data_IF_489379505112
#
_entry.id   IF_489379505112
#
_cell.length_a   1.000
_cell.length_b   1.000
_cell.length_c   1.000
_cell.angle_alpha   90.00
_cell.angle_beta   90.00
_cell.angle_gamma   90.00
#
_symmetry.space_group_name_H-M   'P 1'
#
loop_
_entity.id
_entity.type
_entity.pdbx_description
1 polymer ?
#
# COMPACT_ATOMS: atom_id res chain seq x y z
N UNK A 1 -12.85 -24.43 28.17
CA UNK A 1 -11.97 -23.87 28.36
C UNK A 1 -12.06 -23.18 27.08
N UNK A 2 -12.65 -21.63 27.20
CA UNK A 2 -12.69 -21.08 25.96
C UNK A 2 -11.14 -19.44 26.09
N UNK A 3 -9.95 -19.63 24.99
CA UNK A 3 -9.35 -18.74 25.30
C UNK A 3 -10.11 -17.37 24.19
N UNK A 4 -10.65 -16.39 24.61
CA UNK A 4 -11.13 -15.28 24.08
C UNK A 4 -9.88 -14.30 24.06
N UNK A 5 -9.64 -14.20 22.26
CA UNK A 5 -8.69 -13.35 22.00
C UNK A 5 -8.86 -11.39 22.07
N UNK A 6 -8.28 -11.37 22.93
CA UNK A 6 -7.76 -10.03 22.98
C UNK A 6 -7.96 -8.86 21.55
N UNK A 7 -9.45 -8.56 21.15
CA UNK A 7 -9.74 -7.35 19.93
C UNK A 7 -8.88 -6.40 20.59
N UNK A 8 -8.24 -5.91 20.02
CA UNK A 8 -7.47 -3.97 19.70
C UNK A 8 -8.67 -3.45 18.97
N UNK A 9 -9.07 -2.45 20.19
CA UNK A 9 -9.88 -1.61 20.28
C UNK A 9 -9.24 -0.42 19.08
N UNK A 10 -10.18 0.18 18.54
CA UNK A 10 -10.33 1.28 17.68
C UNK A 10 -9.87 2.33 17.95
N UNK A 11 -9.56 3.68 17.83
CA UNK A 11 -9.33 5.02 18.42
C UNK A 11 -10.39 5.78 18.89
N UNK A 12 -11.75 5.42 18.08
CA UNK A 12 -13.21 6.12 18.66
C UNK A 12 -13.37 5.71 19.84
N UNK A 13 -12.68 3.72 19.65
CA UNK A 13 -13.72 3.13 20.93
C UNK A 13 -12.82 3.43 22.23
N UNK A 14 -11.52 3.83 22.26
CA UNK A 14 -10.61 3.88 23.27
C UNK A 14 -11.17 5.78 24.09
N UNK A 15 -11.48 6.30 23.24
CA UNK A 15 -12.14 7.63 23.08
C UNK A 15 -13.37 8.10 24.19
N UNK A 16 -14.38 6.84 23.86
CA UNK A 16 -15.77 6.61 24.34
C UNK A 16 -15.46 5.64 25.83
N UNK A 17 -14.38 5.06 26.12
CA UNK A 17 -14.06 4.51 27.07
C UNK A 17 -13.63 5.65 28.67
N UNK A 18 -12.65 6.76 27.78
CA UNK A 18 -12.22 7.52 28.19
C UNK A 18 -13.51 8.62 29.10
N UNK A 19 -14.68 8.92 28.04
CA UNK A 19 -15.64 9.15 28.38
C UNK A 19 -16.37 8.68 29.30
N UNK A 20 -16.33 7.46 29.45
CA UNK A 20 -16.95 6.48 30.69
C UNK A 20 -16.74 6.82 31.89
N UNK A 21 -15.12 7.46 32.26
CA UNK A 21 -14.78 7.17 33.15
C UNK A 21 -14.15 5.71 33.62
N UNK A 22 -13.79 5.23 32.89
CA UNK A 22 -12.76 3.47 32.76
C UNK A 22 -10.94 3.67 32.29
N UNK A 23 -10.34 3.29 33.23
CA UNK A 23 -9.50 3.37 32.98
C UNK A 23 -8.87 2.34 32.13
N UNK A 24 -8.49 2.75 31.26
CA UNK A 24 -7.38 2.08 29.91
C UNK A 24 -5.96 1.93 30.21
N UNK A 25 -5.72 0.56 30.38
CA UNK A 25 -4.32 -0.27 30.40
C UNK A 25 -3.81 0.54 29.43
N UNK A 26 -2.16 1.18 29.94
CA UNK A 26 -1.00 2.05 29.09
C UNK A 26 -0.44 1.16 28.24
N UNK A 27 -0.61 0.90 26.59
CA UNK A 27 0.11 0.40 25.82
C UNK A 27 1.42 0.81 25.28
N UNK A 28 2.43 -0.01 25.47
CA UNK A 28 4.01 0.11 25.39
C UNK A 28 4.15 1.16 24.29
N UNK A 29 5.34 2.04 24.50
CA UNK A 29 5.57 2.87 23.36
C UNK A 29 7.17 2.06 22.40
N UNK A 30 5.82 1.35 21.26
CA UNK A 30 6.77 0.97 20.40
C UNK A 30 6.32 1.32 18.85
N UNK A 31 5.73 2.67 18.41
CA UNK A 31 5.39 3.20 17.71
C UNK A 31 5.68 4.61 16.79
N UNK A 32 6.74 5.32 17.65
CA UNK A 32 7.61 6.44 17.15
C UNK A 32 8.52 6.63 15.63
N UNK A 33 8.68 5.43 15.19
CA UNK A 33 9.66 5.32 14.44
C UNK A 33 9.41 4.91 12.89
N UNK A 34 8.33 5.42 12.45
CA UNK A 34 7.22 5.08 10.98
C UNK A 34 6.44 6.23 10.83
N UNK A 35 6.11 7.39 11.49
CA UNK A 35 5.80 8.78 10.74
C UNK A 35 6.82 9.91 10.92
N UNK A 36 6.49 11.00 10.37
CA UNK A 36 7.30 11.83 10.21
C UNK A 36 7.07 12.47 11.54
N UNK A 37 7.80 13.67 12.29
CA UNK A 37 7.24 14.28 13.46
C UNK A 37 5.59 14.43 13.66
N UNK A 38 5.11 14.65 14.01
CA UNK A 38 3.75 14.40 13.93
C UNK A 38 3.25 15.98 13.83
N UNK A 39 2.07 15.95 12.91
CA UNK A 39 1.76 17.38 12.43
C UNK A 39 1.38 17.90 14.11
N UNK A 40 1.75 19.68 13.68
CA UNK A 40 1.87 20.15 15.04
C UNK A 40 0.59 20.54 15.73
N UNK A 41 -0.35 19.74 16.39
CA UNK A 41 -1.33 19.85 17.21
C UNK A 41 -1.86 20.80 17.16
N UNK A 42 -0.33 21.88 18.08
CA UNK A 42 -1.08 23.55 17.96
C UNK A 42 -1.43 24.20 16.81
N UNK A 43 -0.75 23.64 15.11
CA UNK A 43 -1.28 24.37 14.23
C UNK A 43 -2.94 23.83 13.76
N UNK A 44 -3.14 22.14 14.13
CA UNK A 44 -4.57 21.61 13.89
C UNK A 44 -5.60 22.31 14.60
N UNK A 45 -5.07 22.86 16.33
CA UNK A 45 -5.91 23.49 17.24
C UNK A 45 -5.97 24.92 16.56
N UNK A 46 -5.28 25.44 15.91
CA UNK A 46 -5.02 26.75 15.38
C UNK A 46 -6.39 26.73 14.45
N UNK A 47 -6.52 25.61 13.46
CA UNK A 47 -7.31 26.24 12.11
C UNK A 47 -8.54 25.48 12.80
N UNK A 48 -8.74 24.65 13.42
CA UNK A 48 -10.33 24.31 14.43
C UNK A 48 -10.84 25.55 15.33
N UNK A 49 -9.83 26.34 15.48
CA UNK A 49 -10.47 27.74 16.46
C UNK A 49 -11.15 28.61 15.55
N UNK A 50 -9.79 28.95 14.08
CA UNK A 50 -10.39 29.33 12.88
C UNK A 50 -11.64 29.03 12.45
N UNK A 51 -11.91 28.21 12.09
CA UNK A 51 -13.14 27.11 11.27
C UNK A 51 -13.80 27.64 12.44
N UNK A 52 -13.81 28.02 13.96
CA UNK A 52 -15.07 27.76 15.17
C UNK A 52 -15.48 29.08 15.33
N UNK A 53 -14.42 30.34 14.99
CA UNK A 53 -15.08 31.73 14.96
C UNK A 53 -15.72 31.70 13.30
N UNK A 54 -15.43 31.05 12.53
CA UNK A 54 -16.07 31.28 11.04
C UNK A 54 -17.57 30.85 11.43
N UNK A 55 -17.47 29.65 12.12
CA UNK A 55 -18.96 28.94 12.28
C UNK A 55 -19.64 29.76 13.46
N UNK A 56 -19.13 30.49 14.07
CA UNK A 56 -19.59 32.01 15.03
C UNK A 56 -20.08 32.80 14.13
N UNK A 57 -19.48 33.32 13.27
CA UNK A 57 -19.72 34.50 12.91
C UNK A 57 -21.18 34.43 11.86
N UNK A 58 -20.83 33.10 10.78
CA UNK A 58 -22.06 33.02 10.25
C UNK A 58 -23.38 32.97 10.76
N UNK A 59 -23.00 31.95 12.25
CA UNK A 59 -24.56 32.02 13.01
C UNK A 59 -24.81 33.01 13.41
N UNK A 60 -23.83 34.33 13.78
CA UNK A 60 -24.80 35.51 14.00
C UNK A 60 -25.28 36.51 12.79
N UNK A 61 -24.60 36.03 11.59
CA UNK A 61 -24.74 36.52 10.34
C UNK A 61 -26.29 36.00 10.14
N UNK A 62 -26.86 34.90 10.48
CA UNK A 62 -28.19 34.13 9.67
C UNK A 62 -29.02 34.52 10.82
N UNK A 63 -28.51 34.53 12.79
CA UNK A 63 -29.37 35.28 13.40
C UNK A 63 -29.91 37.11 13.30
N UNK A 64 -28.89 37.71 12.52
CA UNK A 64 -29.26 39.14 12.24
C UNK A 64 -29.83 39.08 10.68
N UNK A 65 -29.82 37.81 10.11
CA UNK A 65 -30.45 38.49 8.49
C UNK A 65 -32.07 37.52 8.87
N UNK A 66 -32.37 36.42 9.75
CA UNK A 66 -33.47 35.67 9.81
C UNK A 66 -34.46 36.39 10.70
N UNK A 67 -33.87 37.70 11.90
CA UNK A 67 -34.90 38.02 12.94
C UNK A 67 -34.70 36.81 13.62
N UNK A 68 -34.59 37.82 15.21
CA UNK A 68 -35.14 36.69 16.46
C UNK A 68 -36.57 36.37 16.49
N UNK A 69 -36.70 35.31 16.18
CA UNK A 69 -37.86 34.58 15.89
C UNK A 69 -37.38 33.92 17.54
N UNK A 70 -37.94 34.90 19.08
CA UNK A 70 -38.03 34.15 20.07
C UNK A 70 -38.28 32.79 20.44
N UNK A 71 -37.63 32.07 21.04
CA UNK A 71 -38.14 30.14 21.02
C UNK A 71 -39.64 30.57 22.10
N UNK A 72 -40.39 30.34 20.72
CA UNK A 72 -41.82 30.54 20.81
C UNK A 72 -41.59 28.75 21.27
N UNK A 73 -42.46 28.56 22.48
CA UNK A 73 -42.20 26.97 23.07
C UNK A 73 -42.41 26.04 22.11
N UNK A 74 -41.80 25.31 21.66
CA UNK A 74 -41.99 24.39 20.66
C UNK A 74 -43.27 23.04 21.21
N UNK A 75 -44.30 23.50 22.37
CA UNK A 75 -45.25 22.74 22.67
C UNK A 75 -46.48 23.74 22.30
N UNK A 76 -46.52 25.33 21.56
CA UNK A 76 -47.25 26.11 21.19
C UNK A 76 -47.69 25.60 19.40
N UNK A 77 -46.07 25.35 19.30
CA UNK A 77 -46.29 25.08 17.73
C UNK A 77 -47.52 23.53 17.28
N UNK A 78 -47.38 22.66 18.38
CA UNK A 78 -47.85 21.42 18.16
C UNK A 78 -49.36 21.44 18.59
N UNK A 79 -49.57 22.23 18.53
CA UNK A 79 -51.47 22.43 19.12
C UNK A 79 -52.65 22.27 17.73
N UNK A 80 -52.26 20.99 17.12
CA UNK A 80 -53.10 20.64 15.97
C UNK A 80 -52.28 19.74 14.80
N UNK A 81 -51.13 19.02 14.96
CA UNK A 81 -50.28 18.36 13.92
C UNK A 81 -51.12 17.28 14.74
N UNK A 82 -51.33 16.24 13.69
CA UNK A 82 -51.71 14.95 13.80
C UNK A 82 -50.59 14.10 14.05
N UNK A 83 -50.47 13.69 15.08
CA UNK A 83 -49.33 12.69 15.49
C UNK A 83 -48.81 11.91 14.11
N UNK A 84 -49.80 11.33 13.38
CA UNK A 84 -49.47 10.73 12.30
C UNK A 84 -48.57 11.36 11.36
N UNK A 85 -49.00 12.73 10.85
CA UNK A 85 -48.47 13.55 9.96
C UNK A 85 -46.94 14.05 10.65
N UNK A 86 -46.79 13.97 12.07
CA UNK A 86 -45.41 14.46 12.74
C UNK A 86 -44.70 12.93 12.09
N UNK A 87 -45.32 11.52 12.55
CA UNK A 87 -44.58 10.11 12.15
C UNK A 87 -44.15 10.00 10.60
N UNK A 88 -44.84 10.58 9.39
CA UNK A 88 -45.04 10.79 8.11
C UNK A 88 -44.01 11.46 7.58
N UNK A 89 -43.48 12.44 8.32
CA UNK A 89 -42.67 13.77 7.89
C UNK A 89 -41.63 13.40 8.60
N UNK A 90 -41.39 12.31 9.54
CA UNK A 90 -40.07 12.05 10.48
C UNK A 90 -39.73 10.49 9.14
N UNK A 91 -40.61 10.06 8.71
CA UNK A 91 -40.44 8.70 7.52
C UNK A 91 -39.57 9.43 6.48
N UNK A 92 -40.62 10.96 5.61
CA UNK A 92 -40.53 11.12 4.48
C UNK A 92 -38.71 11.97 4.64
N UNK A 93 -38.22 12.14 6.06
CA UNK A 93 -36.97 12.42 6.23
C UNK A 93 -35.92 11.34 6.01
N UNK A 94 -36.37 10.38 7.01
CA UNK A 94 -35.54 9.25 6.88
C UNK A 94 -35.08 8.58 5.33
N UNK A 95 -36.53 8.45 4.40
CA UNK A 95 -36.41 8.11 3.04
C UNK A 95 -35.40 9.41 2.36
N UNK A 96 -35.57 10.24 2.79
CA UNK A 96 -34.77 11.56 1.75
C UNK A 96 -33.25 11.28 2.50
N UNK A 97 -32.88 11.12 3.59
CA UNK A 97 -31.74 10.96 3.89
C UNK A 97 -30.79 9.42 3.29
N UNK A 98 -31.78 8.28 3.17
CA UNK A 98 -31.60 6.73 2.67
C UNK A 98 -31.26 7.59 1.21
N UNK A 99 -31.73 8.36 0.56
CA UNK A 99 -31.57 8.75 -1.44
C UNK A 99 -30.35 9.61 -1.09
N UNK A 100 -30.19 10.41 -0.09
CA UNK A 100 -28.80 11.11 -0.04
C UNK A 100 -27.38 10.45 -0.38
N UNK A 101 -27.84 9.01 0.79
CA UNK A 101 -26.53 7.87 1.01
C UNK A 101 -26.59 6.95 -0.32
N UNK A 102 -27.59 6.98 -0.78
CA UNK A 102 -27.33 5.70 -2.05
C UNK A 102 -26.87 6.57 -2.86
N UNK A 103 -26.74 7.80 -3.19
CA UNK A 103 -26.57 8.81 -4.27
C UNK A 103 -24.95 8.81 -4.04
N UNK A 104 -24.60 8.66 -2.61
CA UNK A 104 -22.98 9.28 -2.25
C UNK A 104 -22.26 8.16 -2.95
N UNK A 105 -22.97 7.00 -2.50
CA UNK A 105 -22.75 5.72 -2.90
C UNK A 105 -22.23 5.45 -4.17
N UNK A 106 -23.38 5.61 -4.92
CA UNK A 106 -23.13 5.69 -6.40
C UNK A 106 -21.91 6.09 -6.95
N UNK A 107 -21.89 7.24 -6.84
CA UNK A 107 -20.57 8.23 -6.96
C UNK A 107 -19.23 7.85 -6.66
N UNK A 108 -19.24 7.12 -5.57
CA UNK A 108 -17.81 6.86 -5.27
C UNK A 108 -17.81 5.49 -5.71
N UNK A 109 -18.98 4.31 -5.91
CA UNK A 109 -18.06 3.11 -7.26
C UNK A 109 -18.32 4.04 -8.83
N UNK A 110 -18.78 5.15 -8.80
CA UNK A 110 -18.16 5.62 -10.49
C UNK A 110 -17.00 5.93 -10.24
N UNK A 111 -16.39 6.96 -9.26
CA UNK A 111 -14.28 7.16 -9.06
C UNK A 111 -14.38 5.70 -9.12
N UNK A 112 -14.50 4.39 -8.39
CA UNK A 112 -14.24 3.72 -7.90
C UNK A 112 -13.27 2.55 -9.22
N UNK A 113 -14.52 2.96 -10.39
CA UNK A 113 -14.68 2.17 -11.16
C UNK A 113 -13.53 3.32 -12.68
N UNK A 114 -13.67 4.29 -12.62
CA UNK A 114 -12.08 5.14 -12.98
C UNK A 114 -11.08 4.95 -12.81
N UNK A 115 -10.97 4.96 -10.96
CA UNK A 115 -9.71 4.59 -10.84
C UNK A 115 -9.15 3.49 -11.56
N UNK A 116 -10.54 2.08 -11.76
CA UNK A 116 -9.68 0.52 -11.95
C UNK A 116 -9.18 0.71 -13.21
N UNK A 117 -10.07 1.40 -14.38
CA UNK A 117 -10.05 1.73 -15.62
C UNK A 117 -8.44 2.42 -16.25
N UNK A 118 -8.59 3.38 -15.29
CA UNK A 118 -7.07 4.10 -14.94
C UNK A 118 -5.88 3.35 -14.87
N UNK A 119 -6.13 1.83 -13.88
CA UNK A 119 -5.47 0.92 -13.53
C UNK A 119 -4.62 0.05 -15.13
N UNK A 120 -5.60 0.18 -16.03
CA UNK A 120 -5.10 -0.61 -17.05
C UNK A 120 -5.08 0.27 -18.21
N UNK A 121 -4.05 0.18 -18.68
CA UNK A 121 -3.31 0.86 -19.96
C UNK A 121 -4.22 0.18 -21.02
N UNK A 122 -4.07 0.91 -22.34
CA UNK A 122 -4.84 0.91 -23.43
C UNK A 122 -4.44 0.15 -24.45
N UNK A 123 -3.37 -0.85 -24.56
CA UNK A 123 -2.54 -1.39 -26.01
C UNK A 123 -1.99 -2.38 -25.33
N UNK A 124 -2.03 -3.37 -24.25
CA UNK A 124 -1.32 -4.52 -23.99
C UNK A 124 -2.51 -5.69 -23.54
N UNK A 125 -2.66 -6.51 -24.36
CA UNK A 125 -3.09 -7.77 -23.58
C UNK A 125 -2.92 -8.17 -22.64
N UNK A 126 -1.81 -7.64 -21.51
CA UNK A 126 -0.72 -8.26 -20.48
C UNK A 126 -1.19 -7.18 -19.29
N UNK A 127 -1.64 -7.69 -18.45
CA UNK A 127 -1.53 -6.50 -16.73
C UNK A 127 -0.78 -5.96 -16.57
N UNK A 128 -0.39 -4.57 -16.44
CA UNK A 128 1.16 -3.92 -15.98
C UNK A 128 0.98 -4.04 -15.18
N UNK A 129 0.54 -4.90 -14.12
CA UNK A 129 0.67 -5.19 -12.74
C UNK A 129 1.73 -6.67 -12.71
N UNK A 130 1.07 -7.55 -13.89
CA UNK A 130 1.17 -8.98 -13.86
C UNK A 130 2.43 -8.73 -14.69
N UNK A 131 3.37 -7.74 -15.48
CA UNK A 131 4.44 -7.65 -16.17
C UNK A 131 4.91 -7.11 -15.05
N UNK A 132 5.01 -6.11 -14.17
CA UNK A 132 5.72 -6.23 -13.69
C UNK A 132 5.96 -7.22 -12.13
N UNK A 133 5.11 -7.90 -12.10
CA UNK A 133 5.31 -8.98 -10.88
C UNK A 133 6.13 -10.21 -11.55
N UNK A 134 5.87 -10.49 -13.10
CA UNK A 134 7.06 -11.60 -13.74
C UNK A 134 8.36 -10.73 -13.90
N UNK A 135 8.44 -9.39 -14.33
CA UNK A 135 10.09 -8.50 -13.85
C UNK A 135 10.13 -9.14 -12.61
N UNK A 136 10.15 -8.77 -11.36
CA UNK A 136 10.46 -8.70 -10.36
C UNK A 136 10.85 -10.05 -9.70
N UNK A 137 10.10 -11.42 -10.38
CA UNK A 137 10.04 -12.73 -10.49
C UNK A 137 11.33 -13.52 -10.82
N UNK A 138 11.54 -12.43 -12.15
CA UNK A 138 12.73 -12.57 -13.05
C UNK A 138 14.25 -12.20 -12.32
N UNK A 139 13.91 -10.75 -11.37
CA UNK A 139 15.08 -10.30 -10.59
C UNK A 139 15.59 -11.18 -9.66
N UNK A 140 14.16 -11.85 -8.91
CA UNK A 140 14.56 -12.89 -8.00
C UNK A 140 15.54 -13.80 -8.21
N UNK A 141 14.90 -14.36 -9.44
CA UNK A 141 16.10 -15.67 -9.49
C UNK A 141 17.07 -15.45 -10.84
N UNK A 142 17.58 -14.40 -11.37
CA UNK A 142 18.21 -13.91 -11.52
C UNK A 142 19.99 -13.67 -10.21
N UNK A 143 19.37 -12.40 -9.31
CA UNK A 143 19.63 -12.73 -7.79
C UNK A 143 19.70 -14.27 -7.30
N UNK A 144 19.27 -14.90 -7.27
CA UNK A 144 19.84 -16.53 -6.87
C UNK A 144 20.76 -16.93 -7.79
N UNK A 145 20.59 -17.29 -8.84
CA UNK A 145 21.76 -17.90 -9.80
C UNK A 145 22.88 -17.05 -9.71
N UNK A 146 22.76 -16.21 -9.31
CA UNK A 146 24.35 -14.99 -8.82
C UNK A 146 24.73 -15.26 -8.44
N UNK A 147 23.72 -15.93 -6.77
CA UNK A 147 24.36 -15.90 -5.72
C UNK A 147 24.51 -17.80 -5.54
N UNK A 148 24.16 -18.61 -6.29
CA UNK A 148 25.24 -19.86 -6.18
C UNK A 148 26.12 -19.25 -7.13
N UNK A 149 26.15 -19.24 -8.04
CA UNK A 149 27.65 -18.77 -8.61
C UNK A 149 28.53 -18.22 -8.16
N UNK A 150 28.22 -17.26 -7.07
CA UNK A 150 29.02 -16.75 -5.99
C UNK A 150 29.87 -17.92 -4.82
N UNK A 151 29.07 -18.72 -4.13
CA UNK A 151 28.89 -19.63 -3.29
C UNK A 151 29.79 -20.94 -4.13
N UNK A 152 29.66 -21.06 -5.05
CA UNK A 152 30.30 -22.19 -6.41
C UNK A 152 31.81 -21.65 -6.11
N UNK A 153 31.81 -20.63 -6.43
CA UNK A 153 33.31 -20.04 -6.23
C UNK A 153 33.78 -19.88 -5.23
N UNK A 154 33.22 -19.33 -4.39
CA UNK A 154 33.88 -19.34 -2.87
C UNK A 154 34.41 -21.08 -2.31
N UNK A 155 33.41 -22.01 -2.31
CA UNK A 155 34.01 -23.53 -2.29
C UNK A 155 34.81 -23.81 -3.09
N UNK A 156 35.34 -23.17 -5.05
CA UNK A 156 36.42 -23.59 -4.88
C UNK A 156 37.52 -23.06 -4.22
N UNK A 157 37.49 -21.95 -4.31
CA UNK A 157 38.53 -20.73 -3.72
C UNK A 157 38.80 -21.87 -2.16
N UNK A 158 38.15 -22.32 -1.26
CA UNK A 158 37.97 -22.68 -0.04
C UNK A 158 39.18 -23.78 -0.08
N UNK A 159 38.40 -24.68 -1.43
CA UNK A 159 39.04 -26.06 -1.21
C UNK A 159 40.67 -26.07 -1.87
N UNK A 160 41.18 -24.96 -2.52
CA UNK A 160 42.70 -24.32 -3.08
C UNK A 160 43.55 -24.11 -1.55
N UNK A 161 42.61 -23.31 -0.96
CA UNK A 161 43.33 -22.88 0.15
C UNK A 161 43.53 -24.18 1.24
N UNK A 162 42.39 -24.76 1.63
CA UNK A 162 42.88 -25.81 2.01
C UNK A 162 43.82 -26.75 1.53
N UNK A 163 44.06 -26.89 0.43
CA UNK A 163 45.14 -27.78 -0.56
C UNK A 163 46.79 -27.08 -0.43
N UNK A 164 46.44 -25.43 -0.43
CA UNK A 164 48.03 -24.94 0.12
C UNK A 164 48.33 -25.10 1.47
N UNK A 165 47.20 -25.23 2.90
CA UNK A 165 47.87 -25.28 3.81
C UNK A 165 48.46 -26.91 3.81
N UNK A 166 47.94 -27.76 3.18
CA UNK A 166 48.37 -28.99 3.60
C UNK A 166 49.19 -29.66 3.16
N UNK A 167 49.80 -28.61 1.44
CA UNK A 167 50.78 -29.15 0.99
C UNK A 167 51.95 -28.21 1.00
N UNK A 168 51.71 -26.55 1.15
CA UNK A 168 52.72 -25.88 1.79
C UNK A 168 53.75 -25.92 2.99
N UNK A 169 54.92 -26.60 2.87
CA UNK A 169 56.15 -26.62 3.99
C UNK A 169 56.42 -24.50 4.44
N UNK A 170 56.10 -24.03 3.86
CA UNK A 170 55.85 -22.08 4.46
C UNK A 170 55.24 -21.77 5.17
N UNK A 171 55.32 -21.29 6.55
CA UNK A 171 54.42 -20.72 7.43
C UNK A 171 53.83 -19.66 6.77
N UNK A 172 54.51 -18.70 6.31
CA UNK A 172 53.36 -17.69 5.54
C UNK A 172 52.31 -18.02 4.72
N UNK A 173 52.65 -19.25 3.67
CA UNK A 173 51.73 -19.55 3.00
C UNK A 173 50.34 -19.95 3.73
N UNK A 174 50.70 -21.13 4.67
CA UNK A 174 49.36 -21.57 5.88
C UNK A 174 49.07 -20.39 6.38
N UNK A 175 49.91 -19.25 6.56
CA UNK A 175 48.69 -18.19 7.15
C UNK A 175 47.79 -17.26 6.04
N UNK A 176 48.61 -17.23 4.80
CA UNK A 176 47.64 -16.81 3.72
C UNK A 176 46.26 -17.82 3.83
N UNK A 177 46.30 -18.92 3.91
CA UNK A 177 45.75 -20.09 3.66
C UNK A 177 44.63 -20.26 5.00
N UNK A 178 45.11 -19.61 6.07
CA UNK A 178 44.08 -19.40 7.19
C UNK A 178 42.76 -18.14 6.80
N UNK A 179 43.62 -17.01 6.39
CA UNK A 179 42.88 -15.58 6.13
C UNK A 179 41.80 -15.90 4.82
N UNK A 180 42.33 -16.89 3.78
CA UNK A 180 41.39 -17.22 2.56
C UNK A 180 40.10 -17.64 3.54
N UNK A 181 40.48 -18.81 4.25
CA UNK A 181 39.13 -19.43 4.53
C UNK A 181 38.67 -18.69 5.56
N UNK A 182 38.79 -17.60 6.49
CA UNK A 182 37.95 -17.06 7.14
C UNK A 182 37.37 -15.71 6.38
N UNK A 183 37.92 -15.78 4.89
CA UNK A 183 37.18 -14.38 3.63
C UNK A 183 36.10 -15.19 2.85
N UNK A 184 36.30 -16.17 2.77
CA UNK A 184 35.46 -17.22 2.81
C UNK A 184 34.05 -18.02 3.42
N UNK A 185 34.35 -18.06 4.61
CA UNK A 185 33.40 -18.18 5.44
C UNK A 185 32.42 -16.56 5.37
N UNK A 186 33.19 -15.41 5.57
CA UNK A 186 32.49 -14.37 5.57
C UNK A 186 31.30 -14.04 4.10
N UNK A 187 32.10 -14.82 2.98
CA UNK A 187 31.14 -14.69 2.12
C UNK A 187 29.35 -15.53 2.09
N UNK A 188 29.88 -16.57 2.56
CA UNK A 188 28.88 -17.67 3.14
C UNK A 188 27.65 -16.78 4.07
N UNK A 189 28.27 -16.13 5.03
CA UNK A 189 27.37 -15.06 6.15
C UNK A 189 26.87 -14.09 5.14
N UNK A 190 27.13 -13.75 4.17
CA UNK A 190 27.06 -12.53 3.85
C UNK A 190 26.00 -12.89 2.53
N UNK A 191 26.26 -14.12 2.16
CA UNK A 191 24.97 -14.25 0.82
C UNK A 191 23.99 -14.89 1.75
N UNK A 192 23.82 -15.29 2.82
CA UNK A 192 22.64 -15.53 3.71
C UNK A 192 21.48 -14.79 4.26
N UNK A 193 21.77 -13.45 3.52
CA UNK A 193 20.83 -12.18 3.76
C UNK A 193 20.15 -12.02 2.19
N UNK A 194 20.71 -12.76 1.06
CA UNK A 194 20.29 -12.76 0.28
C UNK A 194 18.64 -13.79 -0.23
N UNK A 195 18.39 -14.64 1.11
CA UNK A 195 17.49 -15.65 1.06
C UNK A 195 16.27 -14.76 1.52
N UNK A 196 16.42 -13.90 2.65
CA UNK A 196 15.62 -13.22 3.44
C UNK A 196 14.69 -12.03 2.36
N UNK A 197 15.68 -11.60 1.45
CA UNK A 197 15.32 -10.62 0.52
C UNK A 197 14.41 -11.41 -0.38
N UNK A 198 15.08 -12.26 -1.21
CA UNK A 198 14.63 -13.02 -2.37
C UNK A 198 13.03 -13.59 -1.81
N UNK A 199 12.72 -13.72 -0.94
CA UNK A 199 11.49 -14.33 0.28
C UNK A 199 10.37 -12.99 0.05
N UNK A 200 11.00 -11.71 0.66
CA UNK A 200 10.21 -10.86 1.08
C UNK A 200 9.58 -9.97 -0.32
N UNK A 201 10.75 -10.01 -1.49
CA UNK A 201 10.12 -9.63 -2.97
C UNK A 201 9.31 -10.73 -3.30
N UNK A 202 9.30 -12.07 -3.37
CA UNK A 202 8.37 -13.39 -3.68
C UNK A 202 6.70 -12.45 -2.52
N UNK A 203 6.87 -12.34 -1.80
CA UNK A 203 5.64 -12.20 -1.14
C UNK A 203 5.37 -10.56 -1.51
N UNK A 204 6.01 -9.53 -2.22
CA UNK A 204 5.44 -8.53 -2.70
C UNK A 204 4.59 -8.73 -4.10
N UNK A 205 5.35 -9.35 -4.69
CA UNK A 205 4.81 -10.42 -6.18
C UNK A 205 3.51 -10.81 -6.28
N UNK A 206 3.72 -11.84 -5.19
CA UNK A 206 1.73 -12.82 -4.74
C UNK A 206 0.90 -11.38 -4.16
N UNK A 207 1.29 -10.44 -3.39
CA UNK A 207 0.71 -9.55 -3.07
C UNK A 207 -0.35 -8.75 -4.14
N UNK A 208 0.63 -8.56 -5.46
CA UNK A 208 0.13 -7.64 -6.71
C UNK A 208 -0.42 -8.71 -7.37
N UNK A 209 -0.16 -10.14 -7.52
CA UNK A 209 -0.79 -10.85 -8.28
C UNK A 209 -2.74 -11.13 -7.58
N UNK A 210 -2.50 -11.29 -6.35
CA UNK A 210 -3.52 -11.10 -5.21
C UNK A 210 -4.33 -10.30 -5.78
N UNK A 211 -3.89 -8.60 -5.85
CA UNK A 211 -4.61 -7.32 -6.37
C UNK A 211 -5.39 -7.39 -7.66
N UNK A 212 -4.74 -8.13 -8.21
CA UNK A 212 -4.84 -7.93 -10.12
C UNK A 212 -6.17 -9.04 -9.81
N UNK A 213 -6.37 -10.46 -9.03
CA UNK A 213 -7.19 -11.29 -9.14
C UNK A 213 -8.54 -10.04 -8.59
N UNK A 214 -8.33 -9.59 -7.42
CA UNK A 214 -9.35 -8.45 -6.77
C UNK A 214 -9.93 -7.75 -7.87
N UNK A 215 -9.17 -7.14 -8.42
CA UNK A 215 -9.55 -6.10 -9.62
C UNK A 215 -10.31 -6.88 -11.29
N UNK A 216 -9.78 -7.95 -11.32
CA UNK A 216 -10.37 -8.85 -12.19
C UNK A 216 -11.81 -9.04 -12.06
N UNK A 217 -11.89 -10.13 -10.81
CA UNK A 217 -13.62 -9.90 -10.28
C UNK A 217 -14.08 -9.01 -10.22
N UNK A 218 -13.67 -7.87 -9.80
CA UNK A 218 -14.62 -6.33 -9.57
C UNK A 218 -15.09 -6.14 -10.94
N UNK A 219 -14.29 -6.23 -12.10
CA UNK A 219 -14.95 -6.26 -13.38
C UNK A 219 -15.82 -7.12 -13.82
N UNK A 220 -15.21 -8.42 -13.05
CA UNK A 220 -16.68 -9.70 -13.98
C UNK A 220 -18.03 -9.16 -13.21
N UNK A 221 -17.58 -8.86 -12.09
CA UNK A 221 -19.21 -8.54 -11.32
C UNK A 221 -19.75 -7.35 -12.01
N UNK A 222 -19.61 -6.13 -12.07
CA UNK A 222 -19.64 -4.99 -12.89
C UNK A 222 -20.12 -5.06 -14.56
N UNK A 223 -19.24 -6.01 -15.05
CA UNK A 223 -19.50 -6.14 -16.35
C UNK A 223 -18.55 -5.56 -17.60
N UNK A 224 -18.00 -5.78 -18.48
CA UNK A 224 -17.13 -5.21 -18.72
C UNK A 224 -17.65 -3.44 -19.84
N UNK A 225 -18.72 -3.66 -19.90
CA UNK A 225 -19.53 -2.34 -20.71
C UNK A 225 -19.48 -1.26 -19.50
N UNK A 226 -19.43 -1.63 -18.10
CA UNK A 226 -19.00 -1.29 -17.24
C UNK A 226 -17.91 0.33 -17.37
N UNK A 227 -17.16 -0.25 -18.08
CA UNK A 227 -15.86 0.47 -18.24
C UNK A 227 -15.49 0.97 -19.74
N UNK A 228 -16.61 0.92 -20.24
CA UNK A 228 -16.24 1.50 -21.62
C UNK A 228 -16.50 3.36 -21.42
N UNK A 229 -15.79 3.77 -21.93
CA UNK A 229 -15.22 5.11 -22.06
C UNK A 229 -14.76 5.68 -21.16
N UNK A 230 -14.59 5.01 -19.69
CA UNK A 230 -13.91 5.28 -18.65
C UNK A 230 -12.38 5.39 -18.74
N UNK A 231 -12.25 4.90 -20.23
CA UNK A 231 -10.63 4.65 -20.64
C UNK A 231 -9.97 5.52 -21.44
N UNK A 232 -9.90 6.98 -21.19
CA UNK A 232 -8.58 7.72 -21.83
C UNK A 232 -8.61 8.87 -20.68
N UNK A 233 -7.91 9.13 -20.50
CA UNK A 233 -6.50 10.64 -20.77
C UNK A 233 -5.34 10.52 -19.54
N UNK A 234 -4.84 9.56 -19.35
CA UNK A 234 -3.22 9.75 -19.01
C UNK A 234 -2.39 8.55 -19.48
N UNK A 235 -1.76 9.22 -21.00
CA UNK A 235 -0.93 8.35 -22.00
C UNK A 235 -0.16 9.12 -22.48
N UNK A 236 0.72 10.05 -22.57
CA UNK A 236 1.59 10.85 -23.08
C UNK A 236 2.76 11.43 -22.60
N UNK A 237 3.18 10.79 -21.27
CA UNK A 237 4.60 11.24 -20.10
C UNK A 237 5.45 10.10 -20.43
N UNK A 238 5.19 8.85 -20.27
CA UNK A 238 5.76 7.56 -19.87
C UNK A 238 7.23 7.03 -21.02
N UNK A 239 7.37 7.76 -22.25
CA UNK A 239 8.43 7.51 -23.14
C UNK A 239 10.00 7.86 -22.90
N UNK A 240 10.54 8.38 -21.87
CA UNK A 240 11.64 8.40 -21.79
C UNK A 240 12.21 7.78 -20.60
N UNK A 241 11.52 7.65 -19.61
CA UNK A 241 12.48 7.05 -18.46
C UNK A 241 12.39 5.46 -18.60
N UNK A 242 11.44 4.48 -19.43
CA UNK A 242 11.52 3.47 -19.45
C UNK A 242 12.84 2.79 -20.19
N UNK A 243 13.23 3.57 -21.30
CA UNK A 243 14.15 3.02 -21.99
C UNK A 243 15.44 2.90 -21.38
N UNK A 244 16.00 3.01 -20.22
CA UNK A 244 16.68 2.92 -18.58
C UNK A 244 16.46 1.69 -18.27
N UNK A 245 15.68 1.42 -18.12
CA UNK A 245 15.43 -0.37 -17.10
C UNK A 245 15.52 -1.25 -17.79
N UNK A 246 16.36 -1.50 -18.32
CA UNK A 246 17.37 -2.74 -19.03
C UNK A 246 17.36 -3.89 -17.50
N UNK A 247 16.48 -4.29 -16.75
CA UNK A 247 16.67 -5.17 -15.79
C UNK A 247 16.97 -6.61 -16.54
N UNK A 248 17.50 -7.89 -15.83
CA UNK A 248 18.21 -8.81 -16.51
C UNK A 248 16.81 -9.14 -17.30
N UNK A 249 17.69 -9.26 -19.08
CA UNK A 249 16.60 -9.66 -19.74
C UNK A 249 16.00 -11.35 -19.34
N UNK A 250 14.73 -11.20 -19.68
CA UNK A 250 14.27 -12.24 -19.87
C UNK A 250 14.63 -13.03 -20.82
N UNK A 251 15.05 -14.64 -20.77
CA UNK A 251 16.03 -14.91 -21.39
C UNK A 251 15.38 -15.03 -23.16
N UNK A 252 15.98 -14.18 -23.95
CA UNK A 252 15.76 -14.35 -25.77
C UNK A 252 17.06 -13.71 -25.86
N UNK A 253 18.12 -14.59 -24.94
CA UNK A 253 19.58 -14.34 -25.18
C UNK A 253 19.40 -13.89 -26.93
N UNK A 254 19.73 -12.88 -27.31
CA UNK A 254 20.26 -12.11 -28.69
C UNK A 254 21.72 -13.20 -28.69
N UNK A 255 21.85 -14.64 -29.41
CA UNK A 255 23.09 -15.26 -29.61
C UNK A 255 24.02 -14.84 -30.23
N UNK A 256 25.69 -14.85 -29.92
CA UNK A 256 26.58 -14.12 -30.83
C UNK A 256 26.54 -14.18 -32.11
N UNK A 257 26.15 -14.56 -32.70
CA UNK A 257 25.90 -15.64 -33.72
C UNK A 257 24.85 -14.40 -34.88
N UNK A 258 23.98 -13.27 -34.32
CA UNK A 258 23.05 -12.54 -34.10
C UNK A 258 23.83 -10.73 -34.09
N UNK A 259 24.58 -11.15 -33.55
CA UNK A 259 25.53 -10.07 -32.27
C UNK A 259 26.36 -9.80 -33.79
N UNK A 260 27.28 -10.87 -34.03
CA UNK A 260 28.25 -10.84 -35.63
C UNK A 260 27.68 -10.25 -36.77
N UNK A 261 26.02 -10.79 -37.04
CA UNK A 261 24.89 -10.34 -38.27
C UNK A 261 25.08 -8.75 -38.58
N UNK A 262 25.50 -8.04 -37.12
CA UNK A 262 25.11 -6.53 -37.15
C UNK A 262 26.41 -5.86 -37.41
N UNK A 263 27.61 -6.47 -37.46
CA UNK A 263 28.36 -5.88 -37.62
C UNK A 263 29.49 -6.08 -39.26
N UNK A 264 28.97 -6.94 -39.57
CA UNK A 264 29.41 -7.41 -41.23
C UNK A 264 28.31 -6.92 -42.44
#
# INVERSE_FOLDING_TARGET
MNKAGSRKAFTAELQRLKAMGMDVPAAGSAASALFGPAPDASAMAGEVHELREEVRALASLMRSHFGEAEPESIDEAMEGVDPRDVEFQRQKEEVDLLKMELRALAHSIQDTKREIASLRTKEEETDRLLAVASELDAVVGATEGATDGILDAAEKIDTISHTLKAHGDDKYIGQLADDLSEYVMAIYENCNFQDITGQRITKVVNTLKFVEERIDRMIEIWGSDAFEGLRNTASDTEDEDGRLLNGPQLVKQVSQDEIDKLFD
#
